data_IF_922345938530
#
_entry.id   IF_922345938530
#
_cell.length_a   1.000
_cell.length_b   1.000
_cell.length_c   1.000
_cell.angle_alpha   90.00
_cell.angle_beta   90.00
_cell.angle_gamma   90.00
#
_symmetry.space_group_name_H-M   'P 1'
#
loop_
_entity.id
_entity.type
_entity.pdbx_description
1 polymer ?
#
# COMPACT_ATOMS: atom_id res chain seq x y z
N UNK A 1 -33.67 -55.67 -0.05
CA UNK A 1 -33.62 -54.73 1.22
C UNK A 1 -32.34 -54.26 1.14
N UNK A 2 -32.16 -52.62 0.82
CA UNK A 2 -30.56 -51.98 0.23
C UNK A 2 -29.85 -52.00 1.22
N UNK A 3 -28.29 -52.34 1.51
CA UNK A 3 -27.38 -51.55 1.95
C UNK A 3 -26.93 -50.66 1.55
N UNK A 4 -26.56 -49.35 1.81
CA UNK A 4 -26.01 -48.14 1.33
C UNK A 4 -25.17 -48.07 1.35
N UNK A 5 -23.85 -47.93 0.25
CA UNK A 5 -22.02 -47.75 0.37
C UNK A 5 -22.17 -46.43 0.65
N UNK A 6 -21.98 -45.92 1.98
CA UNK A 6 -21.38 -44.44 2.41
C UNK A 6 -20.41 -43.91 2.04
N UNK A 7 -20.10 -43.57 0.48
CA UNK A 7 -19.12 -42.54 0.16
C UNK A 7 -18.76 -41.62 1.02
N UNK A 8 -17.42 -41.77 2.05
CA UNK A 8 -17.12 -40.52 2.83
C UNK A 8 -16.34 -39.79 1.66
N UNK A 9 -16.73 -38.69 0.63
CA UNK A 9 -16.43 -37.66 -0.19
C UNK A 9 -15.06 -36.93 1.19
N UNK A 10 -14.20 -37.10 1.02
CA UNK A 10 -12.96 -35.94 1.67
C UNK A 10 -12.66 -34.86 0.68
N UNK A 11 -13.58 -33.84 0.74
CA UNK A 11 -13.59 -32.57 0.09
C UNK A 11 -12.47 -32.19 0.70
N UNK A 12 -11.39 -32.22 -0.57
CA UNK A 12 -10.06 -31.28 -0.07
C UNK A 12 -11.06 -29.82 -0.26
N UNK A 13 -10.89 -29.12 0.47
CA UNK A 13 -11.30 -27.42 0.36
C UNK A 13 -9.55 -27.07 -0.31
N UNK A 14 -9.31 -27.16 -1.54
CA UNK A 14 -8.34 -26.64 -2.06
C UNK A 14 -8.64 -24.75 -2.18
N UNK A 15 -8.14 -24.54 -0.93
CA UNK A 15 -7.80 -22.87 -0.52
C UNK A 15 -7.16 -22.39 -1.69
N UNK A 16 -8.00 -21.12 -3.12
CA UNK A 16 -7.37 -20.60 -3.81
C UNK A 16 -6.53 -19.12 -2.81
N UNK A 17 -5.28 -19.45 -3.01
CA UNK A 17 -4.06 -18.85 -3.09
C UNK A 17 -4.22 -17.28 -3.78
N UNK A 18 -4.15 -16.44 -2.92
CA UNK A 18 -4.48 -15.36 -3.77
C UNK A 18 -3.56 -15.04 -4.79
N UNK A 19 -3.71 -14.60 -5.87
CA UNK A 19 -2.95 -14.77 -7.27
C UNK A 19 -1.99 -13.44 -7.17
N UNK A 20 -0.55 -12.65 -7.20
CA UNK A 20 -0.51 -11.71 -6.92
C UNK A 20 0.03 -11.33 -8.52
N UNK A 21 -0.65 -10.55 -9.33
CA UNK A 21 -0.77 -10.32 -10.41
C UNK A 21 0.71 -8.73 -10.13
N UNK A 22 1.31 -8.18 -11.19
CA UNK A 22 1.92 -6.78 -11.08
C UNK A 22 1.53 -6.13 -12.50
N UNK A 23 1.29 -5.16 -12.57
CA UNK A 23 1.07 -3.78 -13.72
C UNK A 23 2.85 -3.74 -14.24
N UNK A 24 2.94 -3.79 -15.57
CA UNK A 24 3.75 -3.11 -16.64
C UNK A 24 4.33 -1.81 -15.58
N UNK A 25 6.13 -1.60 -15.61
CA UNK A 25 6.57 -0.35 -14.42
C UNK A 25 6.22 0.56 -15.05
N UNK A 26 6.07 1.01 -14.13
CA UNK A 26 5.20 2.99 -14.13
C UNK A 26 6.03 3.57 -12.93
N UNK A 27 5.86 4.88 -13.29
CA UNK A 27 6.35 6.15 -12.42
C UNK A 27 5.10 7.00 -11.87
N UNK A 28 5.38 7.14 -11.09
CA UNK A 28 4.09 7.89 -9.84
C UNK A 28 4.74 9.55 -9.47
N UNK A 29 4.08 10.17 -9.37
CA UNK A 29 4.24 11.59 -8.67
C UNK A 29 3.26 11.97 -7.95
N UNK A 30 4.06 12.05 -6.42
CA UNK A 30 2.76 12.63 -5.09
C UNK A 30 3.44 13.04 -3.98
N UNK A 31 2.60 12.98 -2.72
CA UNK A 31 2.86 12.52 -1.44
C UNK A 31 2.73 11.37 -0.63
N UNK A 32 3.93 11.20 -0.34
CA UNK A 32 4.28 9.90 0.49
C UNK A 32 3.46 10.58 1.99
N UNK A 33 2.08 9.84 2.27
CA UNK A 33 1.43 10.17 3.31
C UNK A 33 0.59 9.16 4.36
N UNK A 34 0.63 8.83 5.61
CA UNK A 34 0.17 7.96 6.58
C UNK A 34 -1.63 7.96 5.81
N UNK A 35 -1.49 6.55 5.36
CA UNK A 35 -3.19 6.12 4.78
C UNK A 35 -4.31 6.75 5.87
N UNK A 36 -3.94 6.27 6.88
CA UNK A 36 -4.87 5.95 7.63
C UNK A 36 -5.63 7.84 8.03
N UNK A 37 -4.28 8.47 8.25
CA UNK A 37 -4.30 10.36 8.87
C UNK A 37 -5.17 10.45 7.48
N UNK A 38 -4.81 10.34 6.01
CA UNK A 38 -4.88 10.75 4.82
C UNK A 38 -6.49 10.19 4.71
N UNK A 39 -7.09 9.35 4.81
CA UNK A 39 -8.55 8.79 4.76
C UNK A 39 -9.36 9.50 5.90
N UNK A 40 -8.56 9.46 7.08
CA UNK A 40 -9.82 10.62 8.51
C UNK A 40 -9.83 11.88 8.03
N UNK A 41 -8.71 12.71 7.53
CA UNK A 41 -8.38 13.70 7.81
C UNK A 41 -8.57 14.84 6.49
N UNK A 42 -8.09 14.10 5.43
CA UNK A 42 -8.43 14.72 4.23
C UNK A 42 -7.34 14.84 3.76
N UNK A 43 -7.28 15.63 2.36
CA UNK A 43 -5.83 16.52 2.02
C UNK A 43 -5.63 17.80 2.92
N UNK A 44 -6.47 18.70 3.27
CA UNK A 44 -6.12 19.88 4.60
C UNK A 44 -5.57 19.62 5.43
N UNK A 45 -5.90 18.14 5.94
CA UNK A 45 -4.52 18.27 7.29
C UNK A 45 -4.54 16.60 7.53
N UNK A 46 -4.06 15.95 6.28
CA UNK A 46 -3.74 14.92 6.71
C UNK A 46 -2.87 14.48 4.84
N UNK A 47 -2.14 15.69 4.72
CA UNK A 47 -0.93 16.00 3.94
C UNK A 47 -0.10 16.92 4.25
N UNK A 48 0.87 17.21 3.75
CA UNK A 48 2.01 18.86 3.60
C UNK A 48 2.58 18.43 4.82
N UNK A 49 3.23 19.64 5.41
CA UNK A 49 4.23 19.63 6.31
C UNK A 49 3.64 20.10 7.86
N UNK A 50 2.80 20.59 7.65
CA UNK A 50 1.66 20.52 9.17
C UNK A 50 1.56 18.75 9.46
N UNK A 51 2.07 17.74 8.77
CA UNK A 51 1.27 16.18 8.47
C UNK A 51 2.08 15.20 9.07
N UNK A 52 4.06 16.02 9.02
CA UNK A 52 4.94 15.31 8.80
C UNK A 52 5.12 14.77 10.16
N UNK A 53 4.83 15.06 11.56
CA UNK A 53 5.75 14.91 12.91
C UNK A 53 4.37 13.86 13.35
N UNK A 54 3.17 14.29 12.75
CA UNK A 54 1.66 13.34 13.39
C UNK A 54 2.07 11.67 13.03
N UNK A 55 2.37 11.85 11.32
CA UNK A 55 2.33 10.51 10.55
C UNK A 55 3.90 9.75 10.87
N UNK A 56 4.53 10.29 11.01
CA UNK A 56 5.70 9.70 11.49
C UNK A 56 5.95 8.96 12.80
N UNK A 57 5.04 9.60 13.58
CA UNK A 57 4.35 8.93 14.93
C UNK A 57 3.61 7.87 15.08
N UNK A 58 2.55 7.87 14.40
CA UNK A 58 1.55 7.11 13.90
C UNK A 58 2.36 5.34 13.12
N UNK A 59 3.22 5.72 12.45
CA UNK A 59 3.60 4.58 11.48
C UNK A 59 5.21 4.32 12.40
N UNK A 60 5.86 4.41 13.31
CA UNK A 60 6.65 4.63 14.53
C UNK A 60 6.12 3.65 15.65
N UNK A 61 4.88 3.64 16.10
CA UNK A 61 4.20 3.55 16.88
C UNK A 61 3.03 3.03 17.29
N UNK A 62 2.44 2.71 16.03
CA UNK A 62 0.83 2.80 15.70
C UNK A 62 0.79 1.47 14.61
N UNK A 63 2.10 1.35 14.01
CA UNK A 63 2.37 0.90 12.73
C UNK A 63 1.59 1.14 11.61
N UNK A 64 1.24 2.37 11.39
CA UNK A 64 0.75 2.59 10.44
C UNK A 64 1.16 2.44 8.87
N UNK A 65 0.11 2.45 8.05
CA UNK A 65 0.75 2.22 6.50
C UNK A 65 0.94 3.53 5.83
N UNK A 66 2.56 3.56 4.97
CA UNK A 66 2.66 4.77 3.95
C UNK A 66 1.73 4.53 3.09
N UNK A 67 1.69 5.42 2.20
CA UNK A 67 1.09 5.21 0.76
C UNK A 67 1.68 6.66 -0.47
N UNK A 68 1.34 6.41 -1.49
CA UNK A 68 1.92 7.24 -1.95
C UNK A 68 0.07 7.54 -2.73
N UNK A 69 0.01 8.93 -2.16
CA UNK A 69 -1.06 10.16 -3.10
C UNK A 69 -0.74 10.62 -4.09
N UNK A 70 -0.66 10.07 -5.37
CA UNK A 70 -0.22 10.26 -6.56
C UNK A 70 -1.02 11.47 -6.89
N UNK A 71 -0.74 12.46 -8.35
CA UNK A 71 -0.82 13.26 -8.85
C UNK A 71 -2.19 13.11 -9.54
N UNK A 72 -2.76 12.22 -9.45
CA UNK A 72 -4.26 12.03 -10.26
C UNK A 72 -5.15 10.27 -10.35
N UNK A 73 -3.92 9.50 -9.83
CA UNK A 73 -4.07 7.95 -9.90
C UNK A 73 -4.93 7.87 -8.80
N UNK A 74 -4.53 8.29 -7.64
CA UNK A 74 -5.08 8.53 -6.68
C UNK A 74 -4.37 7.28 -5.56
N UNK A 75 -5.09 7.05 -4.23
CA UNK A 75 -3.85 6.16 -2.84
C UNK A 75 -3.40 4.84 -3.23
N UNK A 76 -2.22 5.20 -3.22
CA UNK A 76 -1.65 3.57 -3.56
C UNK A 76 -0.81 3.12 -1.98
N UNK A 77 -0.82 1.67 -1.48
CA UNK A 77 0.03 1.56 -0.49
C UNK A 77 0.83 0.95 -1.04
N UNK A 78 2.16 1.46 -0.21
CA UNK A 78 3.68 1.16 -0.54
C UNK A 78 3.48 -0.10 0.20
N UNK A 79 3.97 -1.15 -0.94
CA UNK A 79 4.11 -2.40 -0.69
C UNK A 79 5.63 -2.87 -1.20
N UNK A 80 5.95 -4.68 -0.70
CA UNK A 80 7.32 -4.71 -0.85
C UNK A 80 8.50 -4.58 -0.34
N UNK A 81 9.77 -4.79 -0.91
CA UNK A 81 10.95 -4.58 0.10
C UNK A 81 10.88 -2.97 0.98
N UNK A 82 10.63 -2.15 0.27
CA UNK A 82 10.44 -0.62 0.52
C UNK A 82 9.35 -0.67 2.13
N UNK A 83 8.53 -1.35 2.34
CA UNK A 83 7.05 -1.75 3.20
C UNK A 83 7.80 -2.25 4.75
N UNK A 84 8.69 -3.02 4.36
CA UNK A 84 10.11 -3.57 5.70
C UNK A 84 10.12 -2.79 6.94
N UNK A 85 10.80 -3.17 8.25
CA UNK A 85 11.51 -2.34 8.68
C UNK A 85 10.80 -1.12 9.57
N UNK A 86 9.55 -1.25 9.18
CA UNK A 86 8.30 -0.27 9.35
C UNK A 86 8.47 1.28 8.81
N UNK A 87 8.83 0.66 7.29
CA UNK A 87 9.00 1.68 5.84
C UNK A 87 10.20 2.30 6.36
N UNK A 88 11.48 1.75 6.78
CA UNK A 88 12.91 2.84 7.38
C UNK A 88 13.42 3.68 6.00
N UNK A 89 13.20 3.01 4.66
CA UNK A 89 13.52 3.78 3.94
C UNK A 89 12.77 4.65 3.03
N UNK A 90 11.17 4.69 3.42
CA UNK A 90 10.22 5.54 2.73
C UNK A 90 10.03 6.97 3.69
N UNK A 91 9.99 6.75 5.45
CA UNK A 91 9.62 7.59 6.73
C UNK A 91 10.75 8.88 6.15
N UNK A 92 11.41 9.06 5.28
CA UNK A 92 12.56 10.43 5.19
C UNK A 92 11.77 11.53 4.51
N UNK A 93 10.59 10.69 3.58
CA UNK A 93 9.77 11.44 2.64
C UNK A 93 8.87 11.47 2.89
N UNK A 94 7.81 11.15 4.31
CA UNK A 94 6.74 11.50 4.60
C UNK A 94 6.53 12.99 4.84
N UNK A 95 5.14 13.29 3.91
CA UNK A 95 4.49 14.71 3.74
C UNK A 95 5.42 15.56 2.31
N UNK A 96 6.84 14.70 2.19
CA UNK A 96 7.20 15.35 1.01
C UNK A 96 6.82 14.58 -0.36
N UNK A 97 6.50 15.47 -1.62
CA UNK A 97 6.27 14.95 -3.02
C UNK A 97 7.70 14.83 -3.72
N UNK A 98 7.51 13.57 -4.13
CA UNK A 98 8.26 12.42 -4.55
C UNK A 98 8.62 12.14 -6.15
N UNK A 99 9.33 11.88 -6.72
CA UNK A 99 8.88 10.37 -7.69
C UNK A 99 9.24 9.17 -7.22
N UNK A 100 8.45 8.30 -7.59
CA UNK A 100 8.86 6.99 -7.27
C UNK A 100 8.47 5.97 -8.66
N UNK A 101 9.57 4.92 -8.93
CA UNK A 101 9.31 3.89 -9.67
C UNK A 101 8.64 2.43 -9.09
N UNK A 102 8.06 1.90 -9.92
CA UNK A 102 7.83 0.47 -9.50
C UNK A 102 6.48 -0.31 -10.23
N UNK A 103 5.85 -1.14 -9.61
CA UNK A 103 4.66 -1.62 -10.52
C UNK A 103 3.64 -1.75 -9.33
N UNK A 104 2.27 -1.42 -9.66
CA UNK A 104 0.89 -1.26 -8.96
C UNK A 104 0.22 -3.19 -8.47
N UNK A 105 0.47 -3.57 -7.63
CA UNK A 105 0.22 -4.72 -7.00
C UNK A 105 -1.08 -5.22 -7.22
N UNK A 106 -1.52 -6.55 -8.27
CA UNK A 106 -3.09 -6.67 -8.02
C UNK A 106 -2.88 -7.76 -7.78
N UNK A 107 -3.85 -8.08 -6.47
CA UNK A 107 -4.43 -8.90 -6.04
C UNK A 107 -5.63 -9.75 -6.17
N UNK A 108 -5.21 -10.86 -6.29
CA UNK A 108 -6.93 -11.64 -7.47
C UNK A 108 -8.05 -11.31 -6.67
N UNK A 109 -8.27 -11.48 -5.21
CA UNK A 109 -9.14 -11.37 -4.06
C UNK A 109 -9.26 -10.11 -3.54
N UNK A 110 -8.22 -8.94 -3.68
CA UNK A 110 -8.21 -7.43 -2.97
C UNK A 110 -8.59 -6.78 -3.80
N UNK A 111 -9.58 -6.03 -4.21
CA UNK A 111 -9.77 -4.58 -4.86
C UNK A 111 -9.85 -3.17 -4.07
N UNK A 112 -10.25 -3.36 -2.88
CA UNK A 112 -10.57 -2.40 -2.47
C UNK A 112 -9.04 -1.63 -2.00
N UNK A 113 -7.83 -2.51 -2.29
CA UNK A 113 -6.51 -1.68 -1.32
C UNK A 113 -5.61 -1.61 -2.71
N UNK A 114 -5.26 -0.74 -3.68
CA UNK A 114 -4.50 -0.28 -4.67
C UNK A 114 -2.91 -0.54 -3.98
N UNK A 115 -2.12 -1.25 -4.36
CA UNK A 115 -0.90 -1.40 -3.80
C UNK A 115 0.17 -0.94 -4.39
N UNK A 116 1.39 -0.71 -4.39
CA UNK A 116 2.51 -0.12 -5.31
C UNK A 116 3.91 -0.68 -4.52
N UNK A 117 4.64 -1.73 -5.47
CA UNK A 117 5.66 -2.57 -5.47
C UNK A 117 6.84 -1.38 -5.79
N UNK A 118 7.00 -0.65 -4.18
CA UNK A 118 8.09 0.67 -4.96
C UNK A 118 9.25 0.39 -4.66
N UNK A 119 10.23 0.42 -6.48
CA UNK A 119 11.76 0.46 -6.05
C UNK A 119 12.32 1.49 -6.10
N UNK A 120 12.11 2.33 -6.40
CA UNK A 120 13.07 3.65 -6.04
C UNK A 120 11.93 4.72 -6.06
N UNK A 121 12.82 5.32 -4.97
CA UNK A 121 11.72 7.06 -4.63
C UNK A 121 13.20 8.41 -4.62
N UNK A 122 12.68 9.38 -4.99
CA UNK A 122 13.04 10.49 -4.80
C UNK A 122 12.50 11.94 -4.54
N UNK A 123 12.89 12.49 -3.60
CA UNK A 123 12.23 13.93 -3.33
C UNK A 123 12.56 14.80 -4.76
N UNK A 124 11.28 15.32 -5.42
CA UNK A 124 11.41 16.71 -5.75
C UNK A 124 11.58 17.80 -5.48
N UNK A 125 12.26 18.87 -6.31
CA UNK A 125 12.64 20.24 -5.76
C UNK A 125 11.58 21.03 -5.63
N UNK A 126 10.36 20.85 -5.46
CA UNK A 126 9.24 21.40 -5.46
C UNK A 126 8.70 21.91 -3.86
N UNK A 127 9.54 23.11 -3.70
CA UNK A 127 9.35 24.14 -2.29
C UNK A 127 7.75 23.27 -1.83
N UNK A 128 7.85 23.00 -0.51
CA UNK A 128 6.46 22.51 0.46
C UNK A 128 6.02 24.01 0.89
#
# INVERSE_FOLDING_TARGET
MTVALALAGIGAVIGQEPVINRSAPMTLTGEIVDISCYKQKGVAAGTGAAHVDCARMCVLEKGAALGILSDGDGLFRIWGPAARDKFLKVQPYIGQTVVITGTEVILSNNYDVRSFDLQTIKATKKAQ
#
